data_IF_643584127592
#
_entry.id   IF_643584127592
#
_cell.length_a   1.000
_cell.length_b   1.000
_cell.length_c   1.000
_cell.angle_alpha   90.00
_cell.angle_beta   90.00
_cell.angle_gamma   90.00
#
_symmetry.space_group_name_H-M   'P 1'
#
loop_
_entity.id
_entity.type
_entity.pdbx_description
1 polymer ?
#
# COMPACT_ATOMS: atom_id res chain seq x y z
N UNK A 1 -24.80 54.52 48.93
CA UNK A 1 -23.62 55.08 49.73
C UNK A 1 -22.68 54.81 48.60
N UNK A 2 -21.40 55.40 48.45
CA UNK A 2 -20.60 55.42 47.66
C UNK A 2 -19.44 54.22 47.92
N UNK A 3 -18.73 53.81 46.93
CA UNK A 3 -16.76 53.53 46.49
C UNK A 3 -16.81 52.00 46.53
N UNK A 4 -16.09 51.19 45.79
CA UNK A 4 -15.45 51.77 44.46
C UNK A 4 -14.52 50.19 43.97
N UNK A 5 -14.95 50.29 42.62
CA UNK A 5 -14.11 49.68 41.47
C UNK A 5 -12.97 49.05 41.81
N UNK A 6 -12.01 48.39 41.12
CA UNK A 6 -10.81 48.16 40.59
C UNK A 6 -10.38 47.40 39.50
N UNK A 7 -10.58 47.81 38.43
CA UNK A 7 -10.14 46.42 37.10
C UNK A 7 -8.50 46.29 36.96
N UNK A 8 -8.35 45.92 35.83
CA UNK A 8 -7.22 45.46 35.28
C UNK A 8 -6.49 44.18 35.51
N UNK A 9 -6.06 43.52 34.52
CA UNK A 9 -5.63 43.13 33.16
C UNK A 9 -4.24 43.06 32.78
N UNK A 10 -3.80 42.04 32.68
CA UNK A 10 -2.10 42.00 31.82
C UNK A 10 -2.69 41.38 30.70
N UNK A 11 -2.20 41.62 29.76
CA UNK A 11 -2.15 41.04 28.68
C UNK A 11 -0.37 40.88 27.93
N UNK A 12 0.26 39.90 27.69
CA UNK A 12 1.37 40.24 26.84
C UNK A 12 1.48 39.20 26.02
N UNK A 13 1.54 39.96 24.45
CA UNK A 13 1.58 39.89 23.38
C UNK A 13 3.28 40.15 22.95
N UNK A 14 4.46 38.77 22.69
CA UNK A 14 5.43 39.51 22.11
C UNK A 14 5.71 38.76 20.78
N UNK A 15 5.61 39.13 19.80
CA UNK A 15 5.46 38.92 18.60
C UNK A 15 7.42 39.00 18.40
N UNK A 16 7.88 38.11 17.27
CA UNK A 16 9.50 38.11 17.06
C UNK A 16 9.21 37.73 15.51
N UNK A 17 9.33 38.88 14.69
CA UNK A 17 9.57 38.47 13.53
C UNK A 17 11.10 38.65 13.00
N UNK A 18 11.63 37.57 12.25
CA UNK A 18 12.90 38.11 11.60
C UNK A 18 12.89 37.56 10.60
N UNK A 19 12.82 38.36 9.24
CA UNK A 19 13.39 37.95 8.06
C UNK A 19 14.59 37.83 7.98
N UNK A 20 15.42 37.25 7.12
CA UNK A 20 16.74 37.15 6.31
C UNK A 20 16.33 36.03 5.23
N UNK A 21 16.66 37.54 4.52
CA UNK A 21 16.75 37.40 2.83
C UNK A 21 18.42 37.21 2.60
N UNK A 22 18.46 36.10 1.75
CA UNK A 22 19.87 36.01 1.04
C UNK A 22 20.14 35.60 -0.12
N UNK A 23 20.05 36.41 -1.40
CA UNK A 23 20.49 36.67 -2.40
C UNK A 23 21.55 35.73 -3.24
N UNK A 24 21.70 34.67 -3.99
CA UNK A 24 23.17 34.46 -4.13
C UNK A 24 22.42 33.93 -6.26
N UNK A 25 23.06 34.59 -7.28
CA UNK A 25 22.98 34.30 -8.59
C UNK A 25 23.03 33.04 -8.98
N UNK A 26 23.30 32.73 -10.05
CA UNK A 26 22.96 33.09 -11.77
C UNK A 26 23.98 32.31 -12.14
N UNK A 27 23.97 31.59 -13.00
CA UNK A 27 24.79 30.98 -14.22
C UNK A 27 23.79 30.53 -15.58
N UNK A 28 24.03 31.68 -16.10
CA UNK A 28 23.35 31.38 -17.70
C UNK A 28 24.52 30.99 -18.37
N UNK A 29 24.41 29.50 -19.00
CA UNK A 29 25.35 29.27 -20.21
C UNK A 29 24.29 29.51 -20.90
N UNK A 30 24.91 30.63 -21.78
CA UNK A 30 24.08 30.17 -23.23
C UNK A 30 25.24 29.53 -24.35
N UNK A 31 24.23 29.06 -24.76
CA UNK A 31 24.37 28.21 -26.40
C UNK A 31 23.75 28.95 -27.67
N UNK A 32 24.43 29.88 -28.47
CA UNK A 32 23.51 30.32 -29.08
C UNK A 32 24.35 30.00 -30.80
N UNK A 33 23.45 29.02 -31.55
CA UNK A 33 23.30 27.90 -32.28
C UNK A 33 21.79 28.14 -33.41
N UNK A 34 21.97 27.98 -34.67
CA UNK A 34 21.18 28.70 -35.34
C UNK A 34 19.30 28.45 -35.47
N UNK A 35 18.67 29.90 -36.12
CA UNK A 35 17.30 29.86 -35.99
C UNK A 35 16.70 29.05 -37.59
N UNK A 36 15.72 27.98 -37.82
CA UNK A 36 14.77 27.56 -38.17
C UNK A 36 13.59 27.92 -37.94
N UNK A 37 12.73 28.69 -38.56
CA UNK A 37 11.24 28.72 -38.00
C UNK A 37 10.38 28.13 -38.61
N UNK A 38 10.12 26.88 -37.62
CA UNK A 38 8.59 26.23 -37.89
C UNK A 38 7.82 26.50 -36.72
N UNK A 39 6.59 27.44 -37.14
CA UNK A 39 5.37 28.15 -36.36
C UNK A 39 5.10 26.30 -35.72
N UNK A 40 4.92 26.18 -34.41
CA UNK A 40 3.95 25.76 -34.21
C UNK A 40 3.17 25.49 -32.51
N UNK A 41 2.77 26.46 -32.51
CA UNK A 41 2.15 26.87 -30.91
C UNK A 41 1.34 25.69 -30.39
N UNK A 42 1.10 24.91 -29.32
CA UNK A 42 0.62 23.92 -28.83
C UNK A 42 0.93 24.24 -26.97
N UNK A 43 0.85 25.31 -26.46
CA UNK A 43 1.34 24.83 -25.17
C UNK A 43 0.73 23.57 -24.69
N UNK A 44 1.52 22.82 -23.92
CA UNK A 44 0.77 21.61 -23.50
C UNK A 44 1.35 22.29 -21.38
N UNK A 45 0.45 22.70 -20.78
CA UNK A 45 0.80 22.90 -19.51
C UNK A 45 0.66 21.25 -19.20
N UNK A 46 2.10 20.80 -18.54
CA UNK A 46 2.18 19.43 -18.03
C UNK A 46 2.63 19.67 -16.57
N UNK A 47 1.33 20.48 -15.91
CA UNK A 47 1.18 20.00 -13.99
C UNK A 47 1.84 19.00 -13.71
N UNK A 48 3.37 18.82 -13.85
CA UNK A 48 3.87 17.81 -12.93
C UNK A 48 3.14 17.78 -11.29
N UNK A 49 2.37 17.31 -11.02
CA UNK A 49 1.61 16.80 -9.93
C UNK A 49 2.34 15.59 -9.79
N UNK A 50 3.60 15.48 -8.98
CA UNK A 50 4.07 14.37 -8.74
C UNK A 50 3.24 13.57 -8.41
N UNK A 51 2.49 12.28 -9.43
CA UNK A 51 1.40 11.61 -8.74
C UNK A 51 2.09 9.99 -7.98
N UNK A 52 1.54 9.88 -6.86
CA UNK A 52 1.84 9.10 -5.77
C UNK A 52 1.18 7.85 -6.89
N UNK A 53 1.80 6.60 -6.59
CA UNK A 53 1.82 5.51 -7.24
C UNK A 53 0.43 5.34 -7.16
N UNK A 54 -0.78 4.92 -8.03
CA UNK A 54 -2.16 4.23 -7.84
C UNK A 54 -1.59 2.92 -7.71
N UNK A 55 -3.27 2.40 -7.25
CA UNK A 55 -2.85 1.48 -7.24
C UNK A 55 -2.80 0.56 -8.72
N UNK A 56 -2.08 -1.21 -8.82
CA UNK A 56 -2.46 -1.65 -10.20
C UNK A 56 -3.58 -2.06 -10.39
N UNK A 57 -4.92 -2.25 -9.30
CA UNK A 57 -5.75 -2.69 -10.11
C UNK A 57 -6.69 -1.93 -10.79
N UNK A 58 -6.59 0.08 -10.44
CA UNK A 58 -6.80 0.47 -11.31
C UNK A 58 -6.78 0.83 -12.60
N UNK A 59 -5.17 0.44 -13.01
CA UNK A 59 -4.96 0.12 -14.17
C UNK A 59 -5.73 -0.49 -15.08
N UNK A 60 -6.41 -1.42 -14.34
CA UNK A 60 -7.47 -2.30 -15.52
C UNK A 60 -8.59 -1.97 -15.81
N UNK A 61 -9.07 -1.58 -14.94
CA UNK A 61 -10.68 -0.58 -14.51
C UNK A 61 -10.58 0.40 -15.43
N UNK A 62 -9.39 1.10 -16.17
CA UNK A 62 -9.33 2.27 -16.81
C UNK A 62 -9.10 1.79 -18.48
N UNK A 63 -8.55 0.71 -18.21
CA UNK A 63 -8.30 -0.16 -19.57
C UNK A 63 -9.64 -0.89 -20.20
N UNK A 64 -10.34 -1.25 -19.04
CA UNK A 64 -12.25 -1.30 -19.70
C UNK A 64 -12.93 -0.21 -20.23
N UNK A 65 -12.90 1.17 -19.85
CA UNK A 65 -13.33 2.38 -20.47
C UNK A 65 -12.54 2.57 -22.10
N UNK A 66 -11.42 2.04 -22.98
CA UNK A 66 -10.75 1.85 -23.85
C UNK A 66 -10.98 0.69 -24.45
N UNK A 67 -11.84 0.11 -25.13
CA UNK A 67 -12.20 -1.22 -25.30
C UNK A 67 -11.40 -1.87 -26.62
N UNK A 68 -10.52 -2.63 -26.46
CA UNK A 68 -10.00 -3.44 -27.78
C UNK A 68 -9.42 -3.02 -28.83
N UNK A 69 -7.92 -3.93 -28.71
CA UNK A 69 -7.34 -4.34 -29.63
C UNK A 69 -6.48 -5.30 -28.77
N UNK A 70 -6.28 -6.40 -29.48
CA UNK A 70 -5.89 -8.03 -28.81
C UNK A 70 -4.47 -8.13 -28.97
N UNK A 71 -4.45 -8.90 -27.78
CA UNK A 71 -3.89 -10.33 -28.21
C UNK A 71 -3.68 -10.87 -26.80
N UNK A 72 -4.05 -12.59 -26.99
CA UNK A 72 -4.42 -13.88 -26.45
C UNK A 72 -2.81 -14.59 -25.93
N UNK A 73 -2.28 -14.57 -24.56
CA UNK A 73 -0.60 -14.88 -24.92
C UNK A 73 -1.20 -16.82 -24.33
N UNK A 74 -0.51 -16.55 -25.49
CA UNK A 74 -0.23 -18.93 -25.75
C UNK A 74 -0.35 -19.60 -24.47
N UNK A 75 -0.53 -20.59 -23.63
CA UNK A 75 -0.37 -21.40 -22.44
C UNK A 75 0.73 -22.03 -22.91
N UNK A 76 2.00 -21.76 -21.89
CA UNK A 76 2.68 -22.84 -22.10
C UNK A 76 2.75 -23.44 -20.91
N UNK A 77 2.29 -24.96 -21.16
CA UNK A 77 2.27 -26.09 -20.86
C UNK A 77 3.71 -26.29 -19.92
N UNK A 78 4.04 -26.04 -19.19
CA UNK A 78 5.15 -26.64 -18.01
C UNK A 78 4.66 -28.15 -17.30
N UNK A 79 5.72 -29.25 -17.59
CA UNK A 79 5.51 -30.26 -17.03
C UNK A 79 5.83 -30.72 -16.21
N UNK A 80 5.96 -31.26 -15.36
CA UNK A 80 5.41 -32.20 -14.47
C UNK A 80 6.89 -32.77 -13.67
N UNK A 81 7.54 -32.56 -13.34
CA UNK A 81 8.47 -33.38 -12.13
C UNK A 81 9.39 -32.54 -11.39
N UNK A 82 9.39 -32.94 -10.20
CA UNK A 82 10.50 -33.42 -8.77
C UNK A 82 9.84 -33.42 -7.89
N UNK A 83 9.47 -34.39 -7.11
CA UNK A 83 9.53 -34.29 -5.68
C UNK A 83 10.97 -34.34 -4.88
N UNK A 84 11.28 -33.73 -3.75
CA UNK A 84 12.45 -34.03 -2.93
C UNK A 84 11.51 -33.64 -1.78
N UNK A 85 11.55 -35.38 -0.79
CA UNK A 85 10.95 -35.23 0.43
C UNK A 85 12.36 -35.08 1.53
N UNK A 86 12.11 -34.25 2.41
CA UNK A 86 13.64 -33.65 3.61
C UNK A 86 11.94 -33.75 5.00
N UNK A 87 12.67 -35.34 5.14
CA UNK A 87 12.10 -35.14 6.96
C UNK A 87 13.01 -35.19 7.91
N UNK A 88 12.64 -34.60 9.23
CA UNK A 88 13.31 -34.24 10.23
C UNK A 88 14.05 -33.36 10.70
N UNK A 89 13.73 -32.44 11.95
CA UNK A 89 12.81 -33.34 13.45
C UNK A 89 12.75 -32.30 14.27
N UNK A 90 11.98 -32.32 15.14
CA UNK A 90 11.30 -31.42 16.17
C UNK A 90 12.25 -31.31 17.47
N UNK A 91 11.38 -30.11 18.02
CA UNK A 91 11.71 -29.60 19.68
C UNK A 91 13.06 -28.77 20.25
N UNK A 92 13.06 -27.59 20.71
CA UNK A 92 13.06 -27.33 21.96
C UNK A 92 11.87 -26.29 22.07
N UNK A 93 11.41 -26.46 23.51
CA UNK A 93 10.83 -25.91 24.42
C UNK A 93 12.13 -25.00 25.31
N UNK A 94 11.87 -23.72 25.54
CA UNK A 94 12.43 -22.77 27.01
C UNK A 94 11.81 -21.99 27.20
N UNK A 95 10.80 -21.88 27.88
CA UNK A 95 10.01 -20.85 29.08
C UNK A 95 11.70 -20.03 29.47
N UNK A 96 10.98 -18.55 29.41
CA UNK A 96 11.34 -17.29 30.04
C UNK A 96 10.80 -16.28 30.06
N UNK A 97 10.08 -15.94 31.10
CA UNK A 97 9.44 -14.88 31.58
C UNK A 97 10.21 -13.70 31.54
N UNK A 98 9.87 -12.76 30.97
CA UNK A 98 10.23 -11.42 30.94
C UNK A 98 9.51 -10.38 30.68
N UNK A 99 8.89 -9.65 31.18
CA UNK A 99 7.59 -8.72 30.72
C UNK A 99 8.60 -7.36 29.89
N UNK A 100 8.63 -7.69 29.14
CA UNK A 100 9.01 -6.16 28.11
C UNK A 100 7.95 -5.50 28.22
N UNK A 101 8.47 -3.87 27.98
CA UNK A 101 7.80 -2.80 28.47
C UNK A 101 7.19 -2.52 26.66
N UNK A 102 6.09 -2.58 26.03
CA UNK A 102 5.33 -2.49 24.80
C UNK A 102 5.54 -0.86 24.43
N UNK A 103 6.61 -0.86 23.44
CA UNK A 103 6.94 0.46 23.12
C UNK A 103 6.26 0.38 21.71
N UNK A 104 5.62 1.24 21.13
CA UNK A 104 4.52 1.15 19.67
C UNK A 104 5.08 0.41 18.48
N UNK A 105 4.36 -0.06 18.46
CA UNK A 105 4.11 -0.82 16.60
C UNK A 105 5.01 -2.15 17.12
N UNK A 106 3.76 -3.37 17.66
CA UNK A 106 4.04 -4.80 17.57
C UNK A 106 3.38 -5.10 16.35
N UNK A 107 4.20 -4.88 15.10
CA UNK A 107 3.56 -5.64 14.26
C UNK A 107 3.32 -7.07 14.48
N UNK A 108 2.03 -7.41 14.05
CA UNK A 108 1.54 -8.89 15.03
C UNK A 108 1.73 -9.91 14.00
N UNK A 109 2.03 -11.32 14.76
CA UNK A 109 2.57 -12.25 13.77
C UNK A 109 1.42 -13.00 12.79
N UNK A 110 1.84 -13.22 11.77
CA UNK A 110 0.52 -13.61 10.62
C UNK A 110 0.15 -14.86 11.72
N UNK A 111 -1.71 -15.23 11.12
CA UNK A 111 -2.04 -15.80 11.75
C UNK A 111 -3.40 -16.38 10.40
N UNK A 112 -2.93 -17.55 9.94
CA UNK A 112 -3.53 -18.06 9.30
C UNK A 112 -5.44 -18.28 9.94
N UNK A 113 -5.83 -18.09 11.15
CA UNK A 113 -6.66 -18.51 11.38
C UNK A 113 -7.78 -17.36 11.50
N UNK A 114 -6.93 -15.77 11.96
CA UNK A 114 -6.89 -14.99 11.84
C UNK A 114 -6.40 -13.36 11.14
N UNK A 115 -6.67 -13.50 9.79
CA UNK A 115 -5.70 -12.62 9.11
C UNK A 115 -5.86 -11.77 8.91
N UNK A 116 -4.94 -10.68 8.77
CA UNK A 116 -5.36 -9.20 8.94
C UNK A 116 -4.15 -8.70 7.85
N UNK A 117 -4.71 -7.28 7.38
CA UNK A 117 -3.19 -7.15 6.55
C UNK A 117 -3.28 -5.63 6.82
N UNK A 118 -2.54 -4.63 7.32
CA UNK A 118 -2.09 -3.02 7.35
C UNK A 118 -3.27 -2.70 8.25
N UNK A 119 -3.01 -4.00 9.52
CA UNK A 119 -4.50 -3.55 10.73
C UNK A 119 -5.80 -3.97 10.00
N UNK A 120 -6.04 -4.57 9.20
CA UNK A 120 -7.82 -4.73 8.76
C UNK A 120 -7.79 -5.77 8.48
N UNK A 121 -8.95 -6.63 8.93
CA UNK A 121 -9.55 -7.83 8.18
C UNK A 121 -10.29 -8.28 7.22
N UNK A 122 -10.65 -8.85 6.79
CA UNK A 122 -12.02 -9.28 5.42
C UNK A 122 -13.53 -9.53 6.82
N UNK A 123 -14.22 -8.73 5.93
CA UNK A 123 -15.56 -8.56 6.92
C UNK A 123 -15.36 -7.91 7.76
N UNK A 124 -14.39 -6.65 7.73
CA UNK A 124 -14.16 -5.65 8.73
C UNK A 124 -15.17 -4.62 8.07
N UNK A 125 -15.57 -3.51 8.70
CA UNK A 125 -16.80 -2.76 8.34
C UNK A 125 -15.96 -1.45 7.52
N UNK A 126 -16.62 -0.67 6.67
CA UNK A 126 -16.10 0.55 5.93
C UNK A 126 -16.05 2.05 6.98
N UNK A 127 -17.52 1.58 8.05
CA UNK A 127 -17.09 2.86 9.46
C UNK A 127 -15.66 2.29 10.17
N UNK A 128 -15.29 1.31 10.29
CA UNK A 128 -13.97 1.05 11.19
C UNK A 128 -12.74 1.03 10.26
N UNK A 129 -12.79 0.73 8.69
CA UNK A 129 -11.72 1.49 7.54
C UNK A 129 -11.50 3.32 8.17
N UNK A 130 -12.61 3.88 7.86
CA UNK A 130 -12.66 5.24 7.64
C UNK A 130 -12.32 5.88 9.20
N UNK A 131 -12.27 5.02 10.43
CA UNK A 131 -11.78 5.53 11.67
C UNK A 131 -10.34 5.03 11.67
N UNK A 132 -10.33 3.94 11.01
CA UNK A 132 -8.58 3.82 10.77
C UNK A 132 -7.85 4.91 10.00
N UNK A 133 -7.93 4.99 8.56
CA UNK A 133 -7.42 5.91 7.73
C UNK A 133 -7.95 7.56 7.51
N UNK A 134 -8.83 7.39 7.99
CA UNK A 134 -9.58 8.76 7.16
C UNK A 134 -10.64 8.71 6.38
N UNK A 135 -10.37 9.63 5.19
CA UNK A 135 -10.80 9.44 4.00
C UNK A 135 -9.91 9.42 2.94
N UNK A 136 -10.35 8.17 1.69
CA UNK A 136 -9.18 8.09 0.81
C UNK A 136 -9.24 9.53 0.12
N UNK A 137 -8.38 8.92 -0.74
CA UNK A 137 -7.42 10.03 -1.72
C UNK A 137 -8.12 10.39 -3.00
N UNK A 138 -8.96 8.75 -3.57
CA UNK A 138 -9.35 8.58 -4.52
C UNK A 138 -10.54 7.20 -4.26
N UNK A 139 -11.61 6.96 -5.25
CA UNK A 139 -12.36 5.88 -5.19
C UNK A 139 -13.28 5.56 -6.14
N UNK A 140 -12.95 4.85 -6.67
CA UNK A 140 -13.36 3.64 -7.41
C UNK A 140 -14.32 2.63 -7.65
N UNK A 141 -15.08 2.11 -8.35
CA UNK A 141 -16.17 0.69 -8.48
C UNK A 141 -15.34 -0.29 -9.37
N UNK A 142 -15.40 -1.69 -8.88
CA UNK A 142 -15.17 -2.86 -9.83
C UNK A 142 -16.71 -3.64 -9.31
N UNK A 143 -16.93 -3.74 -10.90
CA UNK A 143 -18.25 -4.78 -11.26
C UNK A 143 -17.81 -6.35 -11.29
N UNK A 144 -17.60 -6.62 -10.37
CA UNK A 144 -17.64 -8.44 -10.70
C UNK A 144 -18.88 -9.28 -10.63
N UNK A 145 -18.64 -10.34 -10.54
CA UNK A 145 -20.07 -11.20 -11.35
C UNK A 145 -20.75 -11.69 -10.47
N UNK A 146 -20.79 -10.90 -9.14
CA UNK A 146 -21.69 -11.27 -8.20
C UNK A 146 -22.05 -9.94 -7.49
N UNK A 147 -21.09 -9.52 -7.30
CA UNK A 147 -21.30 -7.95 -6.24
C UNK A 147 -20.16 -6.97 -7.04
N UNK A 148 -20.92 -5.55 -6.43
CA UNK A 148 -19.85 -4.19 -6.71
C UNK A 148 -19.17 -3.95 -5.26
N UNK A 149 -17.68 -3.68 -5.74
CA UNK A 149 -16.64 -3.66 -5.29
C UNK A 149 -16.22 -2.08 -5.09
N UNK A 150 -16.43 -1.12 -4.18
CA UNK A 150 -16.33 -0.17 -3.89
C UNK A 150 -14.93 0.41 -3.09
N UNK A 151 -13.82 0.35 -4.16
CA UNK A 151 -11.93 0.31 -4.45
C UNK A 151 -12.15 1.93 -3.49
N UNK A 152 -11.21 2.20 -2.41
CA UNK A 152 -10.77 2.92 -1.47
C UNK A 152 -9.41 3.05 -1.75
N UNK A 153 -9.11 3.81 -2.22
CA UNK A 153 -7.49 4.26 -2.51
C UNK A 153 -7.03 5.09 -1.62
N UNK A 154 -5.68 5.25 -0.72
CA UNK A 154 -4.44 5.71 0.06
C UNK A 154 -3.41 5.66 -0.75
N UNK A 155 -2.75 6.34 -0.21
CA UNK A 155 -1.11 6.19 -0.50
C UNK A 155 -0.55 5.07 -0.31
N UNK A 156 -0.06 4.08 -1.05
CA UNK A 156 0.36 3.22 -0.57
C UNK A 156 -0.41 1.85 -0.36
N UNK A 157 -1.44 1.84 -0.45
CA UNK A 157 -2.49 0.75 -0.26
C UNK A 157 -3.88 0.97 -0.85
N UNK A 158 -4.97 -0.16 -0.87
CA UNK A 158 -6.16 0.04 -1.54
C UNK A 158 -7.43 -0.38 -0.57
N UNK A 159 -8.20 -0.64 -0.61
CA UNK A 159 -9.26 -1.35 0.45
C UNK A 159 -10.63 -1.77 -0.90
N UNK A 160 -10.72 -2.58 -0.64
CA UNK A 160 -12.14 -2.81 -1.41
C UNK A 160 -13.65 -3.43 -0.50
N UNK A 161 -14.40 -2.39 -0.38
CA UNK A 161 -15.30 -2.69 0.59
C UNK A 161 -16.67 -3.12 -0.45
N UNK A 162 -17.51 -4.45 -1.05
CA UNK A 162 -18.75 -4.65 -0.80
C UNK A 162 -20.11 -4.06 -0.63
N UNK A 163 -21.50 -4.52 -1.22
CA UNK A 163 -22.38 -3.98 -1.27
C UNK A 163 -22.77 -4.13 0.15
N UNK A 164 -22.27 -5.12 1.22
CA UNK A 164 -22.72 -5.46 2.49
C UNK A 164 -21.84 -3.70 3.45
N UNK A 165 -21.14 -3.44 2.95
CA UNK A 165 -20.37 -2.43 3.73
C UNK A 165 -19.18 -3.18 4.55
N UNK A 166 -18.93 -4.21 3.67
CA UNK A 166 -17.59 -5.23 4.29
C UNK A 166 -16.77 -4.66 3.55
N UNK A 167 -15.64 -5.58 4.63
CA UNK A 167 -13.84 -5.34 3.42
C UNK A 167 -14.28 -6.47 3.04
N UNK A 168 -13.87 -6.63 1.22
CA UNK A 168 -13.79 -7.52 1.01
C UNK A 168 -12.68 -7.69 0.11
N UNK A 169 -11.40 -7.19 0.33
CA UNK A 169 -10.37 -6.66 -0.38
C UNK A 169 -9.31 -5.63 0.45
N UNK A 170 -7.66 -6.55 0.34
CA UNK A 170 -6.88 -5.35 0.69
C UNK A 170 -5.38 -4.99 0.12
N UNK A 171 -4.78 -4.16 0.20
CA UNK A 171 -3.95 -4.64 -1.13
C UNK A 171 -2.67 -3.44 -0.53
N UNK A 172 -1.32 -3.78 0.28
CA UNK A 172 -0.17 -3.19 0.73
C UNK A 172 0.48 -2.88 -1.05
N UNK A 173 1.03 -1.77 -1.53
CA UNK A 173 1.75 -2.05 -2.63
C UNK A 173 2.47 -0.64 -2.51
N UNK A 174 2.67 0.10 -1.52
CA UNK A 174 3.78 0.80 -0.72
C UNK A 174 4.78 0.65 -0.05
N UNK A 175 6.11 0.83 -0.14
CA UNK A 175 7.10 0.18 0.38
C UNK A 175 7.17 0.76 1.69
N UNK A 176 7.02 1.87 2.22
CA UNK A 176 6.83 3.03 3.27
C UNK A 176 5.37 2.05 4.26
N UNK A 177 4.75 1.39 3.82
CA UNK A 177 3.54 0.63 3.88
C UNK A 177 3.82 -0.40 5.20
N UNK A 178 3.44 -0.07 6.45
CA UNK A 178 3.72 -1.19 7.14
C UNK A 178 2.29 -2.25 6.72
N UNK A 179 2.94 -3.56 6.16
CA UNK A 179 1.75 -4.91 5.99
C UNK A 179 1.14 -5.30 7.71
N UNK A 180 1.78 -5.20 8.72
CA UNK A 180 0.94 -5.76 9.45
C UNK A 180 1.21 -7.74 9.68
N UNK A 181 2.58 -7.92 9.11
CA UNK A 181 2.62 -9.24 8.85
C UNK A 181 4.32 -9.75 9.12
N UNK A 182 4.61 -9.34 10.51
CA UNK A 182 6.32 -9.76 11.21
C UNK A 182 7.13 -8.54 10.81
N UNK A 183 7.27 -7.77 10.29
CA UNK A 183 7.78 -7.02 9.64
C UNK A 183 8.06 -6.80 8.14
N UNK A 184 6.92 -7.50 7.68
CA UNK A 184 7.33 -8.21 5.97
C UNK A 184 6.76 -6.83 5.31
N UNK A 185 7.55 -6.25 4.52
CA UNK A 185 6.99 -5.39 3.69
C UNK A 185 7.40 -5.35 2.15
N UNK A 186 6.44 -4.49 1.26
CA UNK A 186 6.98 -4.60 -0.32
C UNK A 186 7.80 -3.77 -0.26
N UNK A 187 9.13 -4.72 -1.42
CA UNK A 187 10.72 -4.50 -1.42
C UNK A 187 11.33 -5.64 -0.58
N UNK A 188 10.56 -6.39 0.05
CA UNK A 188 11.30 -7.14 0.82
C UNK A 188 11.26 -8.74 -0.30
N UNK A 189 12.68 -9.80 0.00
CA UNK A 189 12.68 -10.90 -0.68
C UNK A 189 11.75 -11.82 -0.50
N UNK A 190 11.23 -12.59 -1.56
CA UNK A 190 10.42 -13.72 -1.57
C UNK A 190 10.84 -15.07 -0.58
N UNK A 191 12.32 -15.37 -0.15
CA UNK A 191 12.73 -15.80 0.69
C UNK A 191 12.70 -15.22 2.61
N UNK A 192 11.93 -13.66 2.50
CA UNK A 192 12.12 -13.33 3.61
C UNK A 192 10.62 -13.95 4.32
N UNK A 193 9.58 -13.81 3.13
CA UNK A 193 8.47 -14.06 2.93
C UNK A 193 8.05 -15.44 3.75
N UNK A 194 8.76 -16.46 3.18
CA UNK A 194 8.92 -17.77 3.59
C UNK A 194 9.50 -18.62 4.81
N UNK A 195 10.14 -17.11 5.57
CA UNK A 195 10.68 -17.23 6.74
C UNK A 195 10.14 -16.78 7.89
N UNK A 196 8.73 -15.41 7.35
CA UNK A 196 8.14 -14.58 8.29
C UNK A 196 6.33 -15.50 8.22
N UNK A 197 6.50 -16.02 7.22
CA UNK A 197 4.77 -16.52 7.01
C UNK A 197 4.89 -17.66 6.97
N UNK A 198 6.17 -18.75 6.89
CA UNK A 198 6.40 -20.22 6.86
C UNK A 198 6.24 -20.56 5.35
N UNK A 199 5.69 -21.69 5.03
CA UNK A 199 5.35 -22.72 3.35
C UNK A 199 4.19 -21.68 3.07
N UNK A 200 3.85 -21.74 1.64
CA UNK A 200 3.05 -20.73 0.91
C UNK A 200 2.22 -22.50 0.62
N UNK A 201 0.92 -22.23 -0.09
CA UNK A 201 0.54 -22.61 -0.46
C UNK A 201 0.53 -23.30 -1.71
N UNK A 202 1.01 -22.12 -2.19
CA UNK A 202 1.70 -22.17 -3.84
C UNK A 202 3.00 -21.22 -3.97
N UNK A 203 3.45 -21.44 -5.24
CA UNK A 203 4.97 -20.67 -4.77
C UNK A 203 5.71 -20.95 -6.58
N UNK A 204 5.20 -19.74 -6.73
CA UNK A 204 5.72 -19.52 -8.31
C UNK A 204 6.46 -18.15 -8.30
N UNK A 205 7.25 -18.10 -9.70
CA UNK A 205 8.53 -16.87 -9.96
C UNK A 205 7.85 -15.79 -9.65
N UNK A 206 6.34 -15.61 -9.66
CA UNK A 206 5.33 -13.92 -9.80
C UNK A 206 4.99 -14.53 -8.51
N UNK A 207 4.39 -15.29 -7.81
CA UNK A 207 3.49 -15.44 -6.91
C UNK A 207 3.74 -16.10 -5.58
N UNK A 208 3.70 -16.04 -4.50
CA UNK A 208 3.55 -16.41 -3.45
C UNK A 208 1.75 -16.77 -3.40
N UNK A 209 1.12 -17.72 -2.74
CA UNK A 209 -0.48 -17.63 -2.13
C UNK A 209 -0.12 -18.26 -0.71
N UNK A 210 -0.63 -17.68 0.49
CA UNK A 210 -0.80 -18.51 1.81
C UNK A 210 -2.76 -18.88 2.12
N UNK A 211 -3.12 -19.93 2.41
CA UNK A 211 -4.71 -19.98 2.75
C UNK A 211 -4.89 -19.79 4.31
N UNK A 212 -5.94 -18.50 4.57
CA UNK A 212 -6.19 -18.37 5.56
C UNK A 212 -8.11 -18.91 5.63
N UNK A 213 -8.05 -18.24 7.00
CA UNK A 213 -9.75 -18.71 7.48
C UNK A 213 -10.33 -17.95 6.35
N UNK A 214 -11.04 -18.10 5.85
CA UNK A 214 -12.23 -17.25 4.72
C UNK A 214 -11.29 -16.47 3.76
N UNK A 215 -10.38 -16.63 4.12
CA UNK A 215 -9.19 -15.57 3.04
C UNK A 215 -7.55 -16.10 2.27
N UNK A 216 -7.48 -15.47 1.64
CA UNK A 216 -6.11 -15.99 0.46
C UNK A 216 -5.16 -14.19 0.64
N UNK A 217 -4.15 -15.13 1.01
CA UNK A 217 -2.95 -13.52 1.68
C UNK A 217 -1.96 -13.98 0.05
N UNK A 218 -2.09 -13.13 -0.89
CA UNK A 218 -1.10 -12.90 -1.87
C UNK A 218 0.34 -12.30 -1.91
N UNK A 219 1.00 -12.80 -2.84
CA UNK A 219 2.35 -11.72 -2.52
C UNK A 219 2.72 -12.08 -4.18
N UNK A 220 2.42 -10.60 -4.51
CA UNK A 220 2.84 -10.56 -6.05
C UNK A 220 4.16 -10.42 -6.05
N UNK A 221 5.04 -11.07 -7.14
CA UNK A 221 7.13 -10.85 -7.48
C UNK A 221 7.22 -10.37 -8.55
N UNK A 222 7.85 -9.54 -8.50
CA UNK A 222 9.33 -9.14 -9.55
C UNK A 222 10.11 -9.99 -9.78
N UNK A 223 10.53 -11.14 -10.63
CA UNK A 223 11.85 -11.76 -10.78
C UNK A 223 12.90 -11.27 -11.45
N UNK A 224 12.74 -10.00 -11.92
CA UNK A 224 13.90 -9.03 -12.11
C UNK A 224 14.86 -8.64 -10.92
N UNK A 225 13.76 -7.80 -10.16
CA UNK A 225 14.38 -7.49 -9.04
C UNK A 225 14.74 -8.66 -7.77
N UNK A 226 13.58 -9.57 -8.05
CA UNK A 226 13.89 -10.29 -6.68
C UNK A 226 13.14 -10.00 -5.40
N UNK A 227 11.90 -9.26 -5.40
CA UNK A 227 11.01 -8.35 -4.19
C UNK A 227 9.94 -8.22 -4.17
N UNK A 228 9.26 -8.33 -3.49
CA UNK A 228 7.86 -8.45 -3.47
C UNK A 228 6.83 -7.07 -3.39
N UNK A 229 6.57 -7.07 -4.74
CA UNK A 229 6.02 -5.80 -5.27
C UNK A 229 4.24 -5.21 -5.03
N UNK A 230 3.84 -6.52 -4.20
CA UNK A 230 2.21 -5.77 -3.49
C UNK A 230 2.08 -7.21 -2.41
N UNK A 231 1.30 -6.84 -1.75
CA UNK A 231 0.38 -7.78 -0.50
C UNK A 231 -0.63 -7.45 -0.61
N UNK A 232 -1.50 -8.83 -0.71
CA UNK A 232 -2.89 -8.31 -1.07
C UNK A 232 -3.81 -9.47 -0.13
N UNK A 233 -4.71 -9.17 0.89
CA UNK A 233 -5.42 -10.04 1.43
C UNK A 233 -7.38 -10.11 0.71
N UNK A 234 -7.16 -11.22 0.46
CA UNK A 234 -8.73 -11.46 -0.67
C UNK A 234 -9.69 -12.22 0.39
N UNK A 235 -11.04 -12.16 0.26
CA UNK A 235 -12.25 -12.89 0.97
C UNK A 235 -11.77 -14.18 -0.26
N UNK A 236 -12.32 -14.96 0.43
CA UNK A 236 -12.69 -16.58 -0.63
C UNK A 236 -13.88 -17.13 -0.31
N UNK A 237 -14.97 -16.50 -1.62
CA UNK A 237 -16.34 -16.86 -1.45
C UNK A 237 -16.64 -18.65 -2.09
#
# INVERSE_FOLDING_TARGET
MKYTRNDTSKASVLAAASALVILLAGCQSASTAPSDPYISNSSLNYDQSEKEPDSPQKMYSEQTNNELFSDEPHANRADMTNGTNAETSTLHNHEDDKATVKTESEDAAWTATAPMLHGVAIGDSDAKVRKLFGKEIDSYTLEEETETIKVLEYAGFAIGINDSNAVHYIEVYGNDISAGLSGLQVGDKPDQALQMLGKPEKQTTYLLTYKASGALLKLDLDPEQNEIVSIKLLTIS
#
